data_IF_531463579434
#
_entry.id   IF_531463579434
#
_cell.length_a   1.000
_cell.length_b   1.000
_cell.length_c   1.000
_cell.angle_alpha   90.00
_cell.angle_beta   90.00
_cell.angle_gamma   90.00
#
_symmetry.space_group_name_H-M   'P 1'
#
loop_
_entity.id
_entity.type
_entity.pdbx_description
1 polymer ?
#
# COMPACT_ATOMS: atom_id res chain seq x y z
N UNK A 1 12.23 -8.82 15.59
CA UNK A 1 11.08 -8.34 14.40
C UNK A 1 9.95 -9.18 14.85
N UNK A 2 8.73 -8.56 14.72
CA UNK A 2 7.28 -7.91 14.84
C UNK A 2 6.72 -9.48 13.79
N UNK A 3 6.26 -10.20 14.47
CA UNK A 3 5.22 -11.09 13.84
C UNK A 3 4.20 -10.85 13.40
N UNK A 4 3.69 -9.10 13.43
CA UNK A 4 2.30 -8.84 12.64
C UNK A 4 2.23 -9.27 11.50
N UNK A 5 0.97 -9.25 10.49
CA UNK A 5 1.17 -9.52 9.37
C UNK A 5 0.39 -8.56 8.85
N UNK A 6 1.11 -7.41 7.88
CA UNK A 6 0.22 -6.06 7.02
C UNK A 6 -0.03 -6.57 5.84
N UNK A 7 -1.53 -6.15 5.51
CA UNK A 7 -1.95 -6.32 4.39
C UNK A 7 -2.29 -4.79 3.55
N UNK A 8 -0.94 -4.47 2.22
CA UNK A 8 -1.27 -3.57 1.91
C UNK A 8 -2.26 -3.63 0.55
N UNK A 9 -2.89 -2.72 0.22
CA UNK A 9 -4.27 -2.47 -0.77
C UNK A 9 -4.12 -1.22 -1.59
N UNK A 10 -3.68 -1.82 -2.57
CA UNK A 10 -3.73 -0.60 -3.86
C UNK A 10 -5.31 -0.84 -4.94
N UNK A 11 -5.94 -0.40 -5.24
CA UNK A 11 -6.61 -0.08 -6.28
C UNK A 11 -6.42 0.82 -7.50
N UNK A 12 -6.48 0.23 -8.89
CA UNK A 12 -6.31 0.43 -10.13
C UNK A 12 -7.20 0.09 -11.09
N UNK A 13 -7.10 1.06 -12.19
CA UNK A 13 -7.65 1.04 -13.26
C UNK A 13 -7.49 1.90 -14.65
N UNK A 14 -7.40 0.97 -15.55
CA UNK A 14 -6.64 1.59 -16.95
C UNK A 14 -4.87 2.49 -16.47
N UNK A 15 -4.18 1.87 -15.44
CA UNK A 15 -3.23 2.16 -15.35
C UNK A 15 -2.24 1.54 -15.01
N UNK A 16 -1.78 0.75 -15.57
CA UNK A 16 -0.34 -0.59 -15.64
C UNK A 16 0.43 -0.16 -15.48
N UNK A 17 1.14 1.31 -15.64
CA UNK A 17 2.53 2.01 -15.82
C UNK A 17 2.55 2.35 -14.65
N UNK A 18 1.38 3.13 -13.57
CA UNK A 18 1.53 3.41 -12.49
C UNK A 18 1.84 2.19 -11.51
N UNK A 19 0.90 1.24 -11.92
CA UNK A 19 0.65 -0.31 -10.73
C UNK A 19 1.82 -0.49 -10.78
N UNK A 20 2.70 -0.92 -11.67
CA UNK A 20 4.55 -1.34 -11.95
C UNK A 20 5.52 -0.49 -11.25
N UNK A 21 5.34 0.59 -10.84
CA UNK A 21 6.24 1.80 -9.74
C UNK A 21 5.41 1.33 -8.22
N UNK A 22 4.24 1.51 -8.00
CA UNK A 22 3.97 0.87 -7.02
C UNK A 22 4.52 -0.24 -6.36
N UNK A 23 4.27 -1.50 -7.37
CA UNK A 23 4.45 -2.94 -6.87
C UNK A 23 6.05 -2.84 -6.56
N UNK A 24 6.66 -2.00 -7.39
CA UNK A 24 8.03 -2.48 -7.02
C UNK A 24 8.33 -1.56 -5.91
N UNK A 25 7.96 -0.55 -5.57
CA UNK A 25 7.78 0.22 -4.21
C UNK A 25 7.77 -0.83 -3.37
N UNK A 26 6.72 -1.50 -3.34
CA UNK A 26 6.86 -2.88 -2.20
C UNK A 26 7.35 -3.99 -2.08
N UNK A 27 7.61 -4.19 -3.34
CA UNK A 27 8.90 -5.31 -3.43
C UNK A 27 10.05 -5.07 -2.67
N UNK A 28 10.01 -3.44 -2.73
CA UNK A 28 11.45 -3.09 -2.46
C UNK A 28 11.52 -2.69 -0.56
N UNK A 29 10.34 -2.87 -0.41
CA UNK A 29 10.03 -2.68 1.12
C UNK A 29 10.74 -4.10 2.16
N UNK A 30 11.25 -3.94 3.64
CA UNK A 30 12.66 -5.02 3.93
C UNK A 30 11.27 -5.89 5.38
N UNK A 31 10.07 -5.52 5.11
CA UNK A 31 9.28 -6.06 6.10
C UNK A 31 8.61 -7.45 5.42
N UNK A 32 8.84 -8.51 5.89
CA UNK A 32 9.03 -10.12 5.82
C UNK A 32 7.41 -10.92 5.70
N UNK A 33 6.59 -10.07 6.70
CA UNK A 33 5.54 -10.75 7.16
C UNK A 33 4.60 -9.48 5.77
N UNK A 34 4.22 -9.79 4.89
CA UNK A 34 3.48 -8.90 4.18
C UNK A 34 2.58 -9.47 3.27
N UNK A 35 1.31 -9.15 3.35
CA UNK A 35 -0.07 -9.23 2.10
C UNK A 35 -0.36 -8.41 1.26
N UNK A 36 0.10 -8.55 -0.19
CA UNK A 36 -0.24 -7.35 -0.98
C UNK A 36 -1.56 -7.49 -2.17
N UNK A 37 -2.94 -6.87 -1.89
CA UNK A 37 -4.23 -7.13 -2.46
C UNK A 37 -4.13 -5.90 -3.17
N UNK A 38 -4.11 -6.31 -4.67
CA UNK A 38 -4.49 -5.30 -5.42
C UNK A 38 -5.90 -5.47 -6.53
N UNK A 39 -6.23 -5.27 -5.93
CA UNK A 39 -8.17 -4.23 -6.77
C UNK A 39 -7.88 -3.80 -8.16
N UNK A 40 -8.35 -4.16 -9.05
CA UNK A 40 -8.11 -3.86 -10.18
C UNK A 40 -9.99 -3.22 -10.80
N UNK A 41 -10.11 -2.35 -11.41
CA UNK A 41 -11.41 -2.12 -11.88
C UNK A 41 -12.14 -2.64 -12.63
N UNK A 42 -11.29 -3.74 -13.67
CA UNK A 42 -11.96 -4.05 -14.67
C UNK A 42 -11.01 -3.75 -16.06
N UNK A 43 -10.06 -3.31 -15.70
CA UNK A 43 -9.00 -2.78 -17.08
C UNK A 43 -9.12 -3.75 -18.01
N UNK A 44 -8.61 -3.20 -19.38
CA UNK A 44 -8.13 -3.75 -20.48
C UNK A 44 -6.88 -3.16 -21.09
N UNK A 45 -5.83 -2.52 -20.29
CA UNK A 45 -5.02 -2.02 -20.35
C UNK A 45 -3.17 -2.42 -20.87
N UNK A 46 -3.64 -4.37 -20.06
CA UNK A 46 -2.56 -4.74 -19.71
C UNK A 46 -2.15 -5.30 -18.57
N UNK A 47 -3.09 -4.70 -17.34
CA UNK A 47 -3.33 -4.90 -16.25
C UNK A 47 -3.50 -6.34 -15.67
N UNK A 48 -4.58 -7.04 -16.23
CA UNK A 48 -4.89 -8.26 -15.90
C UNK A 48 -3.79 -9.57 -16.41
N UNK A 49 -3.21 -9.28 -17.33
CA UNK A 49 -1.99 -9.98 -17.99
C UNK A 49 -0.54 -9.43 -16.89
N UNK A 50 0.02 -8.06 -16.30
CA UNK A 50 0.68 -8.00 -15.53
C UNK A 50 0.08 -8.99 -14.12
N UNK A 51 -0.90 -8.93 -13.41
CA UNK A 51 -1.13 -9.54 -12.52
C UNK A 51 -0.73 -10.68 -11.94
N UNK A 52 -0.91 -11.48 -13.42
CA UNK A 52 -0.78 -12.83 -13.41
C UNK A 52 0.73 -13.41 -13.72
N UNK A 53 1.27 -12.42 -14.09
CA UNK A 53 3.03 -12.41 -13.71
C UNK A 53 3.61 -12.07 -12.50
N UNK A 54 2.85 -11.01 -12.09
CA UNK A 54 3.24 -10.98 -10.69
C UNK A 54 2.61 -12.08 -9.20
N UNK A 55 2.12 -12.84 -9.67
CA UNK A 55 1.55 -13.77 -8.87
C UNK A 55 2.58 -14.79 -8.89
N UNK A 56 3.29 -14.75 -9.54
CA UNK A 56 4.25 -16.19 -10.05
C UNK A 56 5.99 -15.84 -9.29
N UNK A 57 5.61 -14.69 -9.43
CA UNK A 57 7.02 -13.81 -8.87
C UNK A 57 7.18 -12.84 -7.33
N UNK A 58 5.77 -12.61 -6.94
CA UNK A 58 6.30 -11.73 -5.61
C UNK A 58 6.54 -12.06 -4.47
N UNK A 59 6.50 -13.71 -4.24
CA UNK A 59 7.52 -14.44 -3.27
C UNK A 59 9.07 -14.33 -2.99
N UNK A 60 9.51 -13.85 -4.44
CA UNK A 60 10.79 -14.44 -4.46
C UNK A 60 11.32 -13.34 -3.79
N UNK A 61 12.86 -14.50 -2.99
CA UNK A 61 13.42 -13.97 -1.93
C UNK A 61 12.84 -13.70 -0.32
N UNK A 62 11.49 -13.65 -0.42
CA UNK A 62 10.60 -13.46 1.07
C UNK A 62 9.16 -14.30 1.26
N UNK A 63 9.42 -15.73 1.44
CA UNK A 63 9.02 -16.85 1.40
C UNK A 63 7.35 -16.50 2.64
N UNK A 64 7.32 -15.29 3.08
CA UNK A 64 6.34 -15.04 3.64
C UNK A 64 5.34 -14.41 3.06
N UNK A 65 5.81 -13.19 1.98
CA UNK A 65 5.04 -12.23 1.40
C UNK A 65 4.00 -13.09 0.37
N UNK A 66 2.51 -12.96 0.05
CA UNK A 66 1.84 -13.25 -0.68
C UNK A 66 1.19 -11.82 -1.29
N UNK A 67 1.05 -12.51 -2.78
CA UNK A 67 -0.32 -11.23 -3.55
C UNK A 67 -1.66 -12.23 -4.00
N UNK A 68 -2.30 -11.02 -3.39
CA UNK A 68 -3.97 -11.42 -4.34
C UNK A 68 -4.82 -10.64 -4.73
N UNK A 69 -5.17 -10.72 -5.96
CA UNK A 69 -5.53 -9.77 -6.84
C UNK A 69 -7.09 -9.99 -7.38
N UNK A 70 -8.03 -9.42 -7.22
CA UNK A 70 -9.05 -9.28 -8.42
C UNK A 70 -9.37 -8.13 -9.14
N UNK A 71 -9.96 -8.78 -10.45
CA UNK A 71 -10.37 -7.90 -11.65
C UNK A 71 -11.48 -8.01 -11.92
N UNK A 72 -12.31 -6.96 -11.46
CA UNK A 72 -13.67 -6.76 -11.85
C UNK A 72 -14.87 -5.58 -12.01
N UNK A 73 -15.27 -5.11 -12.54
CA UNK A 73 -16.24 -3.63 -12.23
C UNK A 73 -16.46 -3.22 -11.03
N UNK A 74 -15.89 -2.28 -10.57
CA UNK A 74 -16.23 -1.54 -8.88
C UNK A 74 -17.38 -0.33 -9.29
N UNK A 75 -17.61 0.19 -8.36
CA UNK A 75 -18.19 1.17 -8.43
C UNK A 75 -17.58 2.81 -7.80
N UNK A 76 -16.17 2.56 -8.49
CA UNK A 76 -15.18 3.69 -7.97
C UNK A 76 -14.50 3.32 -6.80
N UNK A 77 -13.48 3.99 -6.32
CA UNK A 77 -12.16 3.66 -5.21
C UNK A 77 -12.69 3.29 -4.33
N UNK A 78 -13.73 4.04 -3.09
CA UNK A 78 -14.31 3.02 -1.92
C UNK A 78 -14.64 1.83 -2.40
N UNK A 79 -15.21 1.37 -3.47
CA UNK A 79 -15.78 0.14 -3.69
C UNK A 79 -15.16 -0.95 -3.74
N UNK A 80 -13.86 -0.31 -4.49
CA UNK A 80 -12.47 -1.25 -4.88
C UNK A 80 -11.99 -1.30 -3.41
N UNK A 81 -10.94 -0.31 -2.43
CA UNK A 81 -11.07 -0.15 -1.30
C UNK A 81 -11.50 -1.23 -0.44
N UNK A 82 -12.50 -0.82 -0.22
CA UNK A 82 -13.92 -1.83 0.44
C UNK A 82 -13.86 -3.83 0.24
N UNK A 83 -13.28 -3.92 -1.00
CA UNK A 83 -12.97 -5.21 -1.53
C UNK A 83 -11.60 -5.67 -1.08
N UNK A 84 -10.95 -4.94 -1.43
CA UNK A 84 -9.35 -4.71 -0.89
C UNK A 84 -9.29 -5.33 0.86
N UNK A 85 -10.57 -4.71 1.53
CA UNK A 85 -10.31 -4.46 3.02
C UNK A 85 -11.03 -6.29 3.54
N UNK A 86 -11.97 -6.49 2.81
CA UNK A 86 -13.01 -7.87 3.30
C UNK A 86 -11.82 -8.97 2.30
N UNK A 87 -10.71 -8.83 1.63
CA UNK A 87 -9.55 -9.61 1.59
C UNK A 87 -8.60 -10.21 2.16
N UNK A 88 -8.52 -8.90 3.22
CA UNK A 88 -7.21 -8.73 3.73
C UNK A 88 -7.36 -9.75 5.39
N UNK A 89 -6.18 -10.00 5.49
CA UNK A 89 -5.94 -10.94 6.81
C UNK A 89 -4.65 -10.79 7.37
N UNK A 90 -4.36 -9.53 7.18
CA UNK A 90 -3.54 -8.94 8.29
C UNK A 90 -3.77 -8.27 9.33
N UNK A 91 -3.21 -8.19 10.67
CA UNK A 91 -3.28 -7.25 11.90
C UNK A 91 -3.42 -5.88 11.84
N UNK A 92 -2.82 -5.36 10.47
CA UNK A 92 -2.84 -4.43 10.27
C UNK A 92 -3.01 -4.10 8.82
N UNK A 93 -3.92 -3.26 8.24
CA UNK A 93 -4.09 -2.57 6.75
C UNK A 93 -4.06 -1.51 6.73
N UNK A 94 -3.44 -1.16 5.47
CA UNK A 94 -3.44 0.06 4.76
C UNK A 94 -3.32 0.09 3.44
N UNK A 95 -4.22 1.25 3.23
CA UNK A 95 -3.85 1.65 1.55
C UNK A 95 -2.84 2.35 1.20
N UNK A 96 -2.23 1.58 0.07
CA UNK A 96 -0.94 2.33 -0.64
C UNK A 96 -1.22 2.55 -2.25
N UNK A 97 -1.43 3.95 -2.63
CA UNK A 97 -1.90 4.00 -4.10
C UNK A 97 -0.74 4.81 -5.25
N UNK A 98 0.44 5.05 -4.34
CA UNK A 98 2.03 5.12 -4.60
C UNK A 98 3.02 4.64 -4.14
N UNK A 99 4.70 4.92 -3.88
CA UNK A 99 5.41 4.46 -3.70
C UNK A 99 5.59 5.06 -2.49
N UNK A 100 6.70 3.83 -1.95
CA UNK A 100 7.18 4.56 -0.42
C UNK A 100 8.66 4.99 -0.80
N UNK A 101 9.05 5.85 -0.04
CA UNK A 101 9.83 7.00 -0.21
C UNK A 101 10.93 5.83 0.39
N UNK A 102 11.47 4.83 0.82
CA UNK A 102 12.31 4.08 1.41
C UNK A 102 12.08 2.90 1.69
N UNK A 103 12.99 1.89 1.51
CA UNK A 103 12.68 0.32 1.68
C UNK A 103 12.34 0.21 3.23
N UNK A 104 12.59 0.89 4.03
CA UNK A 104 12.29 0.77 5.78
C UNK A 104 10.71 1.39 6.66
N UNK A 105 10.09 1.92 5.47
CA UNK A 105 9.06 2.90 6.02
C UNK A 105 8.40 1.89 6.86
N UNK A 106 7.69 0.24 5.83
CA UNK A 106 7.12 -0.96 6.81
C UNK A 106 7.43 -0.84 8.39
N UNK A 107 8.55 -1.22 8.41
CA UNK A 107 9.29 -1.94 9.77
C UNK A 107 9.28 -0.31 10.33
N UNK A 108 9.69 0.72 9.91
CA UNK A 108 9.70 2.22 10.67
C UNK A 108 8.34 2.60 11.38
N UNK A 109 7.16 1.85 10.49
CA UNK A 109 5.39 2.60 11.20
C UNK A 109 5.37 1.13 12.00
N UNK A 110 5.94 -0.17 11.70
CA UNK A 110 5.24 -1.14 12.57
C UNK A 110 6.51 -1.14 13.60
N UNK A 111 7.15 -0.80 14.14
CA UNK A 111 8.15 -0.27 15.30
C UNK A 111 7.45 0.81 16.12
N UNK A 112 6.87 2.17 15.49
CA UNK A 112 6.34 3.09 16.22
C UNK A 112 4.98 2.26 16.81
N UNK A 113 4.21 1.84 16.15
CA UNK A 113 2.89 1.07 16.70
C UNK A 113 3.33 0.30 17.64
N UNK A 114 4.03 -0.56 17.90
CA UNK A 114 4.21 -1.21 18.67
C UNK A 114 5.29 -0.63 20.05
N UNK A 115 5.59 0.04 19.80
CA UNK A 115 6.60 1.15 20.70
C UNK A 115 5.45 1.67 21.72
N UNK A 116 4.62 2.61 20.57
CA UNK A 116 3.69 3.82 21.27
C UNK A 116 2.40 2.93 21.66
N UNK A 117 2.02 1.46 21.09
CA UNK A 117 0.43 0.90 21.68
C UNK A 117 -0.27 1.69 21.16
N UNK A 118 -0.36 2.08 19.67
CA UNK A 118 -1.04 2.93 19.13
C UNK A 118 -1.88 1.67 18.19
N UNK A 119 -3.73 2.30 17.66
CA UNK A 119 -4.09 1.36 16.71
C UNK A 119 -4.06 2.30 15.39
N UNK A 120 -3.20 2.96 15.15
CA UNK A 120 -2.31 3.17 13.45
C UNK A 120 -1.46 4.08 13.66
N UNK A 121 -0.67 4.00 12.76
CA UNK A 121 0.30 5.32 12.29
C UNK A 121 0.33 5.91 11.34
N UNK A 122 0.67 7.07 10.74
CA UNK A 122 1.10 7.87 9.00
C UNK A 122 2.27 8.24 9.14
N UNK A 123 2.61 8.35 8.05
CA UNK A 123 3.43 8.96 7.43
C UNK A 123 3.76 10.58 7.08
N UNK A 124 4.28 11.19 6.57
CA UNK A 124 4.27 12.16 6.05
C UNK A 124 4.78 11.96 4.17
N UNK A 125 4.61 13.04 3.48
CA UNK A 125 4.84 12.84 1.99
C UNK A 125 4.74 13.58 1.11
N UNK A 126 5.65 13.28 0.25
CA UNK A 126 6.52 14.15 -0.64
C UNK A 126 5.83 14.29 -2.08
N UNK A 127 5.76 15.52 -2.33
CA UNK A 127 5.13 15.60 -3.63
C UNK A 127 6.41 15.52 -4.89
N UNK A 128 6.55 14.97 -5.40
CA UNK A 128 7.73 14.49 -6.65
C UNK A 128 7.49 15.13 -8.36
N UNK A 129 8.31 15.66 -8.27
CA UNK A 129 7.87 15.59 -9.99
C UNK A 129 8.31 14.56 -10.84
N UNK A 130 8.29 14.45 -12.32
CA UNK A 130 8.61 13.40 -13.01
C UNK A 130 9.87 12.82 -13.14
N UNK A 131 10.58 12.91 -12.42
CA UNK A 131 12.46 12.60 -12.39
C UNK A 131 12.18 11.95 -11.11
N UNK A 132 10.89 11.84 -9.99
CA UNK A 132 11.14 11.44 -8.85
C UNK A 132 11.77 12.37 -7.61
N UNK A 133 12.16 13.62 -7.90
CA UNK A 133 12.55 14.81 -6.92
C UNK A 133 11.96 15.47 -6.12
N UNK A 134 12.14 15.20 -4.82
CA UNK A 134 10.98 16.44 -4.10
C UNK A 134 10.93 17.45 -4.07
N UNK A 135 9.89 17.85 -4.75
CA UNK A 135 9.72 19.34 -4.99
C UNK A 135 8.68 20.13 -3.93
N UNK A 136 8.37 19.29 -2.73
CA UNK A 136 7.24 19.89 -1.53
C UNK A 136 7.29 18.51 -0.84
N UNK A 137 7.69 19.05 0.74
CA UNK A 137 7.22 18.27 1.71
C UNK A 137 6.03 18.43 2.31
N UNK A 138 5.00 17.16 2.58
CA UNK A 138 3.77 17.59 3.69
C UNK A 138 3.88 16.87 4.90
N UNK A 139 4.26 17.70 5.92
CA UNK A 139 4.07 17.41 7.16
C UNK A 139 3.25 17.12 8.21
N UNK A 140 2.84 15.88 8.28
CA UNK A 140 1.26 15.68 8.74
C UNK A 140 1.31 16.35 10.43
N UNK A 141 2.26 16.46 11.03
CA UNK A 141 2.39 17.47 12.20
C UNK A 141 2.03 16.74 13.36
N UNK A 142 1.46 16.92 14.64
CA UNK A 142 1.02 16.49 15.50
C UNK A 142 -0.27 15.83 15.86
N UNK A 143 -1.13 14.69 15.56
CA UNK A 143 -1.75 14.55 15.59
C UNK A 143 -2.97 14.72 16.47
N UNK A 144 -3.69 15.83 16.67
CA UNK A 144 -4.91 15.43 17.28
C UNK A 144 -6.18 14.17 16.86
N UNK A 145 -7.12 13.89 17.78
CA UNK A 145 -7.44 12.65 17.80
C UNK A 145 -8.49 12.86 16.18
N UNK A 146 -8.62 11.35 15.63
CA UNK A 146 -9.71 11.67 14.71
C UNK A 146 -10.95 12.35 15.16
N UNK A 147 -11.58 11.90 16.38
CA UNK A 147 -12.48 12.69 17.40
C UNK A 147 -12.61 13.95 16.98
N UNK A 148 -11.94 14.48 16.97
CA UNK A 148 -11.30 16.25 16.18
C UNK A 148 -11.88 16.57 15.26
N UNK A 149 -12.38 15.61 14.06
CA UNK A 149 -12.61 15.83 12.72
C UNK A 149 -11.02 15.80 12.20
N UNK A 150 -10.34 15.64 12.38
CA UNK A 150 -8.79 15.41 11.82
C UNK A 150 -8.29 14.01 11.32
N UNK A 151 -7.91 14.18 10.06
CA UNK A 151 -7.76 13.23 9.09
C UNK A 151 -6.37 13.09 8.42
N UNK A 152 -5.56 12.18 8.48
CA UNK A 152 -3.88 12.39 7.53
C UNK A 152 -4.30 12.76 6.19
N UNK A 153 -3.52 13.27 5.66
CA UNK A 153 -3.15 13.64 4.08
C UNK A 153 -3.10 12.37 3.33
N UNK A 154 -3.94 11.63 2.46
CA UNK A 154 -3.75 10.85 1.70
C UNK A 154 -3.62 10.92 0.25
N UNK A 155 -2.66 10.19 -0.14
CA UNK A 155 -2.41 10.63 -1.58
C UNK A 155 -3.35 10.16 -2.75
#
# INVERSE_FOLDING_TARGET
MSDKKISIITTTYQDVSHLKKVVEGIKNQDYPNLEYIIVDGGSTDGTVEYLKELEKDFSYGWPEREVKWISEKDNGIYDALNKGIRMATGDIIGPMFDKFSHPHVLSDMISVIEKEGTDGVHGDLYYVDEQDNPVREWKMGNTKTIRDGWMPAHP
#
